data_IF_576834057893
#
_entry.id   IF_576834057893
#
_cell.length_a   1.000
_cell.length_b   1.000
_cell.length_c   1.000
_cell.angle_alpha   90.00
_cell.angle_beta   90.00
_cell.angle_gamma   90.00
#
_symmetry.space_group_name_H-M   'P 1'
#
loop_
_entity.id
_entity.type
_entity.pdbx_description
1 polymer ?
#
# COMPACT_ATOMS: atom_id res chain seq x y z
N UNK A 1 -63.22 -26.62 55.00
CA UNK A 1 -61.98 -26.19 55.41
C UNK A 1 -61.16 -25.91 54.33
N UNK A 2 -60.67 -24.85 53.92
CA UNK A 2 -59.56 -24.16 52.78
C UNK A 2 -58.25 -25.17 52.68
N UNK A 3 -57.93 -25.21 51.64
CA UNK A 3 -56.62 -25.15 50.51
C UNK A 3 -56.08 -24.89 49.75
N UNK A 4 -55.37 -24.01 49.65
CA UNK A 4 -54.84 -22.85 48.89
C UNK A 4 -55.15 -23.56 47.23
N UNK A 5 -55.24 -22.88 46.66
CA UNK A 5 -53.98 -22.16 45.14
C UNK A 5 -52.33 -21.95 45.36
N UNK A 6 -51.73 -22.98 45.00
CA UNK A 6 -50.28 -22.60 44.44
C UNK A 6 -50.13 -22.84 43.41
N UNK A 7 -49.57 -21.68 42.82
CA UNK A 7 -49.10 -21.13 41.57
C UNK A 7 -47.87 -21.62 41.09
N UNK A 8 -47.80 -22.07 40.14
CA UNK A 8 -46.72 -22.85 39.18
C UNK A 8 -45.53 -21.74 39.32
N UNK A 9 -44.30 -22.23 39.54
CA UNK A 9 -42.97 -21.42 39.15
C UNK A 9 -42.69 -21.36 37.79
N UNK A 10 -42.75 -20.57 37.19
CA UNK A 10 -41.94 -20.35 35.83
C UNK A 10 -40.45 -20.78 36.19
N UNK A 11 -40.07 -21.86 35.42
CA UNK A 11 -38.95 -21.84 34.92
C UNK A 11 -38.94 -20.73 34.04
N UNK A 12 -37.49 -20.37 34.56
CA UNK A 12 -36.58 -18.91 33.60
C UNK A 12 -35.59 -20.01 33.12
N UNK A 13 -35.43 -20.35 31.89
CA UNK A 13 -34.54 -20.57 31.23
C UNK A 13 -33.71 -19.33 30.50
N UNK A 14 -32.10 -19.61 31.12
CA UNK A 14 -31.25 -17.87 30.29
C UNK A 14 -31.14 -18.64 29.23
N UNK A 15 -31.74 -17.69 28.04
CA UNK A 15 -31.18 -17.61 26.49
C UNK A 15 -29.72 -17.25 26.52
N UNK A 16 -29.09 -18.70 26.67
CA UNK A 16 -27.34 -17.83 26.09
C UNK A 16 -27.37 -17.66 24.61
N UNK A 17 -27.25 -16.47 24.21
CA UNK A 17 -27.21 -15.88 22.97
C UNK A 17 -25.47 -15.74 22.58
N UNK A 18 -25.41 -16.99 21.87
CA UNK A 18 -24.13 -17.30 20.86
C UNK A 18 -23.92 -16.32 20.04
N UNK A 19 -23.34 -15.02 20.46
CA UNK A 19 -22.28 -14.20 19.27
C UNK A 19 -21.45 -15.09 18.67
N UNK A 20 -22.11 -15.84 17.42
CA UNK A 20 -20.91 -15.73 16.42
C UNK A 20 -20.43 -15.26 15.84
N UNK A 21 -19.19 -14.70 16.43
CA UNK A 21 -18.03 -13.47 15.43
C UNK A 21 -17.71 -14.40 14.41
N UNK A 22 -18.17 -13.90 12.98
CA UNK A 22 -17.73 -13.78 11.61
C UNK A 22 -16.52 -13.48 11.62
N UNK A 23 -15.19 -13.82 12.03
CA UNK A 23 -14.19 -13.29 11.23
C UNK A 23 -13.92 -13.38 10.01
N UNK A 24 -14.36 -12.53 8.96
CA UNK A 24 -14.27 -12.45 7.58
C UNK A 24 -12.66 -12.63 7.39
N UNK A 25 -12.01 -13.72 6.62
CA UNK A 25 -10.65 -13.57 5.88
C UNK A 25 -10.48 -12.08 6.12
N UNK A 26 -9.24 -11.46 6.51
CA UNK A 26 -8.98 -10.13 6.11
C UNK A 26 -7.85 -10.81 4.98
N UNK A 27 -8.21 -10.81 3.42
CA UNK A 27 -7.01 -11.33 2.38
C UNK A 27 -6.20 -9.87 2.35
N UNK A 28 -4.71 -10.11 2.76
CA UNK A 28 -3.76 -9.46 3.17
C UNK A 28 -3.88 -9.13 1.53
N UNK A 29 -4.01 -7.85 1.04
CA UNK A 29 -3.62 -7.28 -0.46
C UNK A 29 -2.21 -7.96 -0.75
N UNK A 30 -1.81 -8.60 -1.95
CA UNK A 30 -0.79 -8.94 -2.33
C UNK A 30 -0.20 -7.85 -3.12
N UNK A 31 1.23 -7.81 -3.57
CA UNK A 31 1.98 -6.83 -3.49
C UNK A 31 1.84 -6.52 -5.38
N UNK A 32 1.48 -5.54 -6.40
CA UNK A 32 1.83 -5.57 -7.50
C UNK A 32 2.68 -5.89 -8.61
N UNK A 33 3.29 -7.19 -7.88
CA UNK A 33 4.51 -7.68 -9.22
C UNK A 33 4.13 -7.73 -10.60
N UNK A 34 5.36 -6.94 -11.47
CA UNK A 34 4.81 -7.11 -13.05
C UNK A 34 4.51 -5.93 -13.61
N UNK A 35 3.52 -5.44 -12.66
CA UNK A 35 2.41 -4.16 -12.89
C UNK A 35 3.43 -2.54 -13.25
N UNK A 36 2.87 -1.83 -13.87
CA UNK A 36 3.80 -0.51 -13.75
C UNK A 36 2.52 0.59 -12.59
N UNK A 37 3.21 1.55 -12.41
CA UNK A 37 2.59 2.40 -11.55
C UNK A 37 3.10 3.28 -11.79
N UNK A 38 1.98 4.41 -11.39
CA UNK A 38 2.32 6.08 -11.81
C UNK A 38 2.21 6.54 -10.66
N UNK A 39 3.32 7.78 -9.98
CA UNK A 39 3.00 8.00 -8.96
C UNK A 39 1.67 9.20 -9.12
N UNK A 40 1.26 9.44 -8.16
CA UNK A 40 0.12 10.31 -7.65
C UNK A 40 0.71 11.69 -6.93
N UNK A 41 0.90 12.24 -8.20
CA UNK A 41 1.10 13.73 -7.39
C UNK A 41 1.09 14.85 -8.44
N UNK A 42 0.62 15.88 -8.88
CA UNK A 42 0.75 16.52 -9.23
C UNK A 42 2.29 16.30 -10.38
N UNK A 43 2.31 16.76 -11.85
CA UNK A 43 2.80 17.39 -12.97
C UNK A 43 3.60 18.86 -12.28
N UNK A 44 5.21 18.35 -12.29
CA UNK A 44 6.16 19.71 -12.42
C UNK A 44 5.94 20.40 -13.53
N UNK A 45 5.95 21.94 -13.25
CA UNK A 45 5.84 22.63 -13.88
C UNK A 45 6.94 22.69 -15.38
N UNK A 46 6.32 22.87 -16.54
CA UNK A 46 6.61 22.48 -17.68
C UNK A 46 7.05 21.16 -18.20
N UNK A 47 6.50 20.05 -17.47
CA UNK A 47 6.36 18.62 -17.49
C UNK A 47 5.12 17.84 -17.54
N UNK A 48 4.68 17.31 -18.74
CA UNK A 48 3.49 16.96 -18.11
C UNK A 48 3.79 14.68 -17.58
N UNK A 49 5.21 14.88 -17.42
CA UNK A 49 5.67 13.26 -16.74
C UNK A 49 5.43 13.19 -15.58
N UNK A 50 5.00 12.39 -15.11
CA UNK A 50 5.15 11.88 -13.92
C UNK A 50 5.48 10.67 -13.52
N UNK A 51 6.49 10.32 -12.42
CA UNK A 51 7.20 8.87 -12.43
C UNK A 51 6.78 7.79 -12.71
N UNK A 52 7.05 6.56 -13.15
CA UNK A 52 6.50 5.43 -12.95
C UNK A 52 7.68 4.90 -12.45
N UNK A 53 7.10 3.30 -11.91
CA UNK A 53 8.00 2.48 -11.04
C UNK A 53 6.97 1.15 -11.60
N UNK A 54 7.81 -0.04 -11.87
CA UNK A 54 7.51 -1.21 -12.21
C UNK A 54 8.72 -1.83 -11.48
N UNK A 55 7.87 -3.18 -10.49
CA UNK A 55 8.63 -3.75 -9.76
C UNK A 55 8.72 -5.43 -10.40
N UNK A 56 9.70 -6.11 -10.62
CA UNK A 56 9.02 -7.34 -11.12
C UNK A 56 9.47 -8.35 -10.05
N UNK A 57 8.77 -9.44 -10.64
CA UNK A 57 8.56 -11.16 -9.48
C UNK A 57 10.00 -11.04 -8.85
N UNK A 58 11.11 -10.53 -9.21
CA UNK A 58 12.21 -10.96 -8.00
C UNK A 58 12.59 -9.90 -7.50
N UNK A 59 12.15 -9.02 -7.58
CA UNK A 59 11.80 -6.96 -6.87
C UNK A 59 13.22 -6.44 -7.61
N UNK A 60 13.83 -7.04 -8.74
CA UNK A 60 14.13 -6.00 -9.29
C UNK A 60 13.26 -4.76 -9.78
N UNK A 61 13.52 -3.53 -9.85
CA UNK A 61 12.74 -1.83 -10.08
C UNK A 61 13.23 -1.68 -11.31
N UNK A 62 12.56 -1.09 -12.13
CA UNK A 62 12.08 0.22 -13.29
C UNK A 62 11.51 1.18 -12.62
N UNK A 63 12.85 2.17 -12.89
CA UNK A 63 12.13 3.41 -12.27
C UNK A 63 12.30 4.70 -13.55
N UNK A 64 11.46 5.47 -13.87
CA UNK A 64 11.11 6.28 -15.31
C UNK A 64 10.73 7.57 -14.07
N UNK A 65 11.71 8.56 -13.52
CA UNK A 65 11.44 10.14 -13.06
C UNK A 65 11.11 10.72 -14.18
N UNK A 66 11.04 12.30 -13.25
CA UNK A 66 11.16 13.54 -13.63
C UNK A 66 12.34 13.31 -14.90
N UNK A 67 13.28 13.59 -14.70
CA UNK A 67 14.95 13.94 -15.70
C UNK A 67 15.63 12.55 -15.30
N UNK A 68 15.31 11.61 -14.04
CA UNK A 68 16.41 10.20 -14.07
C UNK A 68 15.52 9.23 -14.61
N UNK A 69 16.50 7.68 -15.31
CA UNK A 69 15.55 6.38 -15.21
C UNK A 69 16.31 5.77 -15.00
N UNK A 70 15.94 5.02 -14.66
CA UNK A 70 17.27 3.74 -14.19
C UNK A 70 16.31 2.43 -13.23
N UNK A 71 17.70 1.79 -12.58
CA UNK A 71 17.38 0.36 -11.52
C UNK A 71 17.49 0.59 -10.32
N UNK A 72 16.20 -0.33 -9.52
CA UNK A 72 16.58 -0.49 -8.32
C UNK A 72 16.09 -2.00 -8.01
N UNK A 73 16.02 -2.16 -6.68
CA UNK A 73 16.22 -3.61 -6.24
C UNK A 73 14.77 -3.26 -4.74
N UNK A 74 13.46 -3.85 -4.96
CA UNK A 74 12.49 -3.98 -3.50
C UNK A 74 12.83 -5.52 -3.27
N UNK A 75 12.86 -5.57 -1.86
CA UNK A 75 12.60 -6.42 -1.18
C UNK A 75 11.21 -6.50 -0.42
N UNK A 76 10.72 -7.25 -0.55
CA UNK A 76 8.88 -7.31 -0.05
C UNK A 76 8.36 -8.66 0.49
N UNK A 77 8.43 -8.68 1.70
CA UNK A 77 7.94 -9.59 2.90
C UNK A 77 6.71 -9.55 3.60
N UNK A 78 5.48 -9.68 3.07
CA UNK A 78 4.28 -9.47 3.73
C UNK A 78 4.15 -7.89 3.70
N UNK A 79 3.50 -7.43 4.20
CA UNK A 79 3.77 -5.99 4.30
C UNK A 79 4.93 -4.99 4.37
N UNK A 80 6.14 -5.54 4.79
CA UNK A 80 7.35 -5.36 4.66
C UNK A 80 7.89 -5.13 3.57
N UNK A 81 8.55 -3.93 3.68
CA UNK A 81 9.56 -3.38 1.70
C UNK A 81 10.46 -3.09 2.36
N UNK A 82 11.85 -3.27 1.60
CA UNK A 82 12.86 -2.33 1.71
C UNK A 82 13.40 -2.07 0.05
N UNK A 83 13.51 -0.29 0.00
CA UNK A 83 13.96 -0.14 -1.56
C UNK A 83 15.13 0.08 -1.11
N UNK A 84 16.46 -0.40 -2.24
CA UNK A 84 17.64 0.18 -2.37
C UNK A 84 17.72 0.40 -4.52
N UNK A 85 18.04 2.30 -4.34
CA UNK A 85 18.65 2.60 -5.37
C UNK A 85 19.40 1.85 -6.53
N UNK A 86 19.34 1.83 -7.25
CA UNK A 86 20.78 1.02 -8.32
C UNK A 86 21.82 2.71 -8.74
N UNK A 87 21.97 2.29 -10.55
CA UNK A 87 22.11 3.34 -10.47
C UNK A 87 21.22 4.24 -11.73
N UNK A 88 21.62 5.44 -11.77
CA UNK A 88 20.43 6.37 -12.81
C UNK A 88 21.12 7.25 -13.58
N UNK A 89 20.30 6.86 -14.51
CA UNK A 89 20.98 7.82 -15.76
C UNK A 89 19.78 9.30 -16.00
N UNK A 90 20.78 9.78 -15.91
CA UNK A 90 19.86 11.52 -15.56
C UNK A 90 20.27 12.16 -17.34
N UNK A 91 19.20 12.64 -17.67
CA UNK A 91 18.88 13.42 -19.16
C UNK A 91 18.15 14.89 -18.67
N UNK A 92 18.84 15.70 -18.84
CA UNK A 92 18.56 17.03 -19.04
C UNK A 92 17.98 17.62 -17.98
N UNK A 93 18.66 16.94 -16.98
CA UNK A 93 17.61 17.42 -15.53
C UNK A 93 17.76 18.95 -14.99
N UNK A 94 16.73 19.90 -14.98
CA UNK A 94 16.69 21.09 -13.87
C UNK A 94 17.07 20.81 -12.98
N UNK A 95 16.97 21.60 -11.84
CA UNK A 95 17.67 21.90 -10.52
C UNK A 95 16.57 21.30 -9.73
N UNK A 96 15.25 21.67 -10.32
CA UNK A 96 13.93 21.52 -9.97
C UNK A 96 13.74 19.68 -10.15
N UNK A 97 13.82 19.44 -11.14
CA UNK A 97 13.53 18.20 -11.50
C UNK A 97 14.64 17.15 -10.91
N UNK A 98 15.38 17.24 -10.38
CA UNK A 98 16.80 16.59 -9.75
C UNK A 98 16.57 16.35 -8.53
N UNK A 99 16.32 17.65 -7.81
CA UNK A 99 16.15 17.65 -6.47
C UNK A 99 14.27 17.12 -6.17
N UNK A 100 13.48 17.00 -7.00
CA UNK A 100 12.42 16.15 -6.89
C UNK A 100 12.53 14.63 -7.16
N UNK A 101 13.00 14.06 -7.87
CA UNK A 101 13.72 13.03 -8.23
C UNK A 101 14.78 12.52 -6.99
N UNK A 102 15.67 13.53 -6.54
CA UNK A 102 15.94 13.01 -5.00
C UNK A 102 15.16 12.62 -4.03
N UNK A 103 14.31 13.63 -3.89
CA UNK A 103 13.02 13.38 -2.41
C UNK A 103 12.45 12.58 -3.23
N UNK A 104 11.74 12.04 -3.99
CA UNK A 104 11.68 10.40 -4.66
C UNK A 104 12.47 9.44 -4.07
N UNK A 105 13.51 9.55 -4.49
CA UNK A 105 14.16 8.25 -4.34
C UNK A 105 14.50 7.83 -3.02
N UNK A 106 14.33 8.90 -2.04
CA UNK A 106 14.84 8.95 -0.51
C UNK A 106 13.40 8.23 0.11
N UNK A 107 12.45 9.32 -0.07
CA UNK A 107 10.89 8.46 0.24
C UNK A 107 10.55 7.07 0.37
N UNK A 108 11.44 6.47 -0.83
CA UNK A 108 10.83 5.06 -1.48
C UNK A 108 12.17 4.25 -0.48
N UNK A 109 13.50 4.79 -0.10
CA UNK A 109 14.80 4.15 0.23
C UNK A 109 14.30 4.08 1.63
N UNK A 110 13.18 5.69 2.32
CA UNK A 110 12.98 5.10 3.74
C UNK A 110 11.77 5.12 3.91
N UNK A 111 10.78 4.04 2.86
CA UNK A 111 9.59 3.18 2.66
C UNK A 111 10.27 1.91 4.04
N UNK A 112 9.07 1.45 5.06
CA UNK A 112 9.43 0.37 5.61
C UNK A 112 8.39 -0.08 5.45
N UNK A 113 6.85 0.01 5.43
CA UNK A 113 5.73 -0.72 4.88
C UNK A 113 5.32 -0.05 3.66
N UNK A 114 4.30 -1.12 2.99
CA UNK A 114 3.21 -0.91 1.76
C UNK A 114 1.84 -1.42 2.24
N UNK A 115 1.37 -0.52 1.59
CA UNK A 115 -0.52 -1.18 1.64
C UNK A 115 -1.04 -0.71 -0.01
N UNK A 116 -2.04 -1.43 -0.14
CA UNK A 116 -2.63 -1.64 -0.84
C UNK A 116 -4.28 -1.30 -0.95
N UNK A 117 -4.78 -0.15 -1.65
CA UNK A 117 -6.16 0.23 -1.38
C UNK A 117 -7.01 0.06 -3.12
N UNK A 118 -7.49 -1.22 -3.54
CA UNK A 118 -8.05 -1.05 -5.16
C UNK A 118 -6.57 -0.66 -5.67
N UNK A 119 -6.80 0.34 -6.45
CA UNK A 119 -5.30 0.35 -7.44
C UNK A 119 -4.69 1.50 -6.57
N UNK A 120 -4.71 1.64 -5.34
CA UNK A 120 -3.58 2.47 -4.95
C UNK A 120 -2.67 2.11 -4.08
N UNK A 121 -0.90 1.86 -4.46
CA UNK A 121 -0.51 1.61 -3.54
C UNK A 121 0.25 2.38 -2.75
N UNK A 122 0.48 2.49 -1.60
CA UNK A 122 1.21 3.27 -0.96
C UNK A 122 2.35 2.91 -0.10
N UNK A 123 3.75 3.28 -0.42
CA UNK A 123 4.78 2.82 0.73
C UNK A 123 5.15 4.22 1.91
N UNK A 124 5.11 3.25 2.38
CA UNK A 124 4.86 4.83 3.77
C UNK A 124 5.99 4.12 4.66
N UNK A 125 6.80 5.12 4.99
CA UNK A 125 7.78 5.76 6.07
C UNK A 125 7.79 7.51 6.53
N UNK A 126 8.52 8.13 7.11
CA UNK A 126 8.57 9.38 7.70
C UNK A 126 7.36 10.46 5.96
N UNK A 127 7.88 9.89 5.03
CA UNK A 127 7.02 10.37 3.90
C UNK A 127 6.26 9.35 3.17
N UNK A 128 4.83 9.42 2.72
CA UNK A 128 3.79 8.18 2.13
C UNK A 128 4.06 8.62 0.92
N UNK A 129 4.77 8.02 -0.12
CA UNK A 129 4.00 8.16 -1.01
C UNK A 129 3.58 7.10 -1.38
N UNK A 130 2.75 7.70 -2.92
CA UNK A 130 1.37 6.91 -3.53
C UNK A 130 1.08 6.81 -5.11
N UNK A 131 1.14 5.40 -5.67
CA UNK A 131 0.97 5.24 -7.16
C UNK A 131 -0.06 4.54 -6.82
N UNK A 132 -0.40 5.06 -8.53
CA UNK A 132 -1.76 3.95 -8.89
C UNK A 132 -0.82 3.28 -9.87
N UNK A 133 -1.74 1.68 -10.12
CA UNK A 133 -1.28 0.88 -10.60
C UNK A 133 -1.83 1.43 -12.08
N UNK A 134 -1.21 1.20 -13.65
CA UNK A 134 -1.57 1.25 -14.39
C UNK A 134 -2.85 0.49 -15.23
N UNK A 135 -3.81 0.50 -15.21
CA UNK A 135 -5.03 -0.43 -15.43
C UNK A 135 -5.12 0.37 -17.29
N UNK A 136 -4.71 -1.04 -18.65
CA UNK A 136 -4.75 -0.74 -19.61
C UNK A 136 -6.67 -1.02 -19.30
#
# INVERSE_FOLDING_TARGET
>A
MTFLRQIFPRHASPLFAVLLFCAAPVQAAEFPFGLEMTLEAAPQPGSKRLPTVEVGERGEATLDLWCRSGRGQFSVAGDTVIFMAGQMQETNCTPAASAADDALLRALGEAATWTRRGDIVSFVGPVTVKFRINTN
#
